data_IF_394585020691
#
_entry.id   IF_394585020691
#
_cell.length_a   1.000
_cell.length_b   1.000
_cell.length_c   1.000
_cell.angle_alpha   90.00
_cell.angle_beta   90.00
_cell.angle_gamma   90.00
#
_symmetry.space_group_name_H-M   'P 1'
#
loop_
_entity.id
_entity.type
_entity.pdbx_description
1 polymer ?
#
# COMPACT_ATOMS: atom_id res chain seq x y z
N UNK A 1 -22.90 -6.70 12.73
CA UNK A 1 -23.53 -7.85 13.88
C UNK A 1 -23.73 -8.97 12.95
N UNK A 2 -22.76 -9.68 12.19
CA UNK A 2 -21.53 -10.76 13.45
C UNK A 2 -20.13 -10.74 12.97
N UNK A 3 -19.48 -9.42 13.12
CA UNK A 3 -18.19 -9.62 12.79
C UNK A 3 -17.53 -9.11 14.40
N UNK A 4 -18.02 -8.49 14.93
CA UNK A 4 -17.13 -8.39 16.29
C UNK A 4 -16.52 -8.95 17.07
N UNK A 5 -15.70 -10.36 16.53
CA UNK A 5 -15.42 -11.46 17.13
C UNK A 5 -14.29 -12.00 16.50
N UNK A 6 -13.71 -11.30 15.41
CA UNK A 6 -12.39 -11.68 15.04
C UNK A 6 -11.22 -10.51 14.91
N UNK A 7 -11.37 -9.93 15.73
CA UNK A 7 -10.92 -8.80 15.52
C UNK A 7 -9.74 -8.05 16.97
N UNK A 8 -8.84 -9.05 15.94
CA UNK A 8 -7.36 -8.67 16.55
C UNK A 8 -6.27 -7.64 15.47
N UNK A 9 -5.90 -6.66 15.97
CA UNK A 9 -5.07 -5.94 15.38
C UNK A 9 -4.14 -6.58 14.09
N UNK A 10 -3.82 -7.59 14.89
CA UNK A 10 -2.85 -8.63 14.08
C UNK A 10 -3.37 -9.19 12.59
N UNK A 11 -4.49 -9.51 12.18
CA UNK A 11 -4.99 -9.96 11.03
C UNK A 11 -4.96 -8.61 10.08
N UNK A 12 -5.63 -7.33 10.67
CA UNK A 12 -5.62 -5.88 10.12
C UNK A 12 -4.22 -5.62 9.35
N UNK A 13 -2.66 -6.16 10.56
CA UNK A 13 -1.61 -5.68 10.22
C UNK A 13 -1.02 -6.69 8.94
N UNK A 14 -1.64 -7.97 8.76
CA UNK A 14 -1.48 -8.84 7.59
C UNK A 14 -2.06 -8.38 6.87
N UNK A 15 -3.10 -7.66 6.33
CA UNK A 15 -3.85 -6.90 5.10
C UNK A 15 -2.70 -5.91 4.68
N UNK A 16 -2.82 -4.95 5.73
CA UNK A 16 -1.90 -3.90 5.78
C UNK A 16 -0.30 -4.23 4.36
N UNK A 17 0.59 -5.33 5.12
CA UNK A 17 1.47 -5.82 4.79
C UNK A 17 1.22 -5.96 3.20
N UNK A 18 0.12 -7.06 3.27
CA UNK A 18 -0.19 -7.45 1.83
C UNK A 18 -0.37 -6.55 0.90
N UNK A 19 -1.53 -5.45 1.49
CA UNK A 19 -1.54 -4.26 0.41
C UNK A 19 -0.18 -3.07 0.11
N UNK A 20 0.55 -3.36 1.31
CA UNK A 20 1.95 -2.76 0.96
C UNK A 20 2.90 -3.41 -0.41
N UNK A 21 2.78 -4.74 -0.19
CA UNK A 21 3.76 -5.94 -1.15
C UNK A 21 2.76 -5.47 -2.45
N UNK A 22 2.00 -5.50 -2.52
CA UNK A 22 1.21 -5.02 -3.86
C UNK A 22 1.59 -3.85 -4.42
N UNK A 23 1.42 -3.11 -3.79
CA UNK A 23 1.56 -1.27 -3.60
C UNK A 23 3.47 -1.51 -4.54
N UNK A 24 4.01 -2.42 -3.76
CA UNK A 24 5.62 -2.42 -4.66
C UNK A 24 5.72 -2.95 -6.00
N UNK A 25 4.81 -3.86 -6.09
CA UNK A 25 4.71 -4.44 -7.56
C UNK A 25 4.40 -3.83 -8.27
N UNK A 26 3.12 -3.41 -8.19
CA UNK A 26 2.66 -1.78 -8.72
C UNK A 26 3.54 -1.44 -9.49
N UNK A 27 4.62 -0.48 -8.49
CA UNK A 27 5.49 0.77 -8.69
C UNK A 27 6.34 -0.08 -9.72
N UNK A 28 7.42 -0.94 -9.36
CA UNK A 28 7.71 -2.05 -10.30
C UNK A 28 7.38 -2.20 -11.95
N UNK A 29 5.80 -2.67 -11.95
CA UNK A 29 5.13 -2.74 -13.45
C UNK A 29 5.39 -1.44 -14.26
N UNK A 30 5.22 -0.09 -12.98
CA UNK A 30 5.14 1.26 -13.77
C UNK A 30 6.47 1.92 -14.08
N UNK A 31 7.53 1.23 -13.42
CA UNK A 31 8.58 1.11 -13.80
C UNK A 31 8.83 0.76 -15.16
N UNK A 32 8.56 -0.79 -15.14
CA UNK A 32 8.77 -1.07 -16.25
C UNK A 32 8.02 -0.75 -17.70
N UNK A 33 6.96 0.12 -17.09
CA UNK A 33 6.08 0.12 -18.41
C UNK A 33 6.88 1.54 -19.25
N UNK A 34 7.44 2.62 -17.88
CA UNK A 34 8.01 3.69 -18.60
C UNK A 34 8.83 3.31 -19.42
N UNK A 35 9.66 2.15 -18.92
CA UNK A 35 10.83 1.94 -19.57
C UNK A 35 10.92 1.16 -21.15
N UNK A 36 9.27 0.74 -21.09
CA UNK A 36 9.08 0.14 -22.52
C UNK A 36 8.41 1.18 -22.97
N UNK A 37 8.05 2.32 -22.75
CA UNK A 37 7.81 3.46 -23.39
C UNK A 37 6.16 3.37 -24.01
N UNK A 38 5.39 1.98 -22.62
CA UNK A 38 4.09 1.92 -22.87
C UNK A 38 3.25 3.48 -21.80
N UNK A 39 4.04 4.33 -20.97
CA UNK A 39 3.25 5.30 -20.26
C UNK A 39 4.36 6.87 -21.00
N UNK A 40 3.50 7.90 -20.55
CA UNK A 40 4.56 9.14 -20.83
C UNK A 40 5.07 9.13 -19.28
N UNK A 41 6.59 10.05 -19.20
CA UNK A 41 7.47 10.42 -18.03
C UNK A 41 6.45 11.21 -16.82
N UNK A 42 5.08 11.96 -17.68
CA UNK A 42 3.95 13.10 -16.72
C UNK A 42 3.49 11.37 -16.07
N UNK A 43 2.57 10.74 -16.72
CA UNK A 43 1.45 9.88 -16.27
C UNK A 43 2.58 8.47 -15.47
N UNK A 44 3.88 8.48 -15.69
CA UNK A 44 4.85 7.83 -14.29
C UNK A 44 5.17 8.36 -13.07
N UNK A 45 5.50 10.06 -13.27
CA UNK A 45 5.59 10.86 -12.32
C UNK A 45 3.91 10.90 -11.41
N UNK A 46 2.84 10.86 -12.06
CA UNK A 46 1.64 11.01 -11.25
C UNK A 46 0.98 9.77 -10.96
N UNK A 47 1.48 8.75 -11.19
CA UNK A 47 1.33 7.39 -10.55
C UNK A 47 2.15 6.87 -9.36
N UNK A 48 3.53 7.62 -9.25
CA UNK A 48 4.64 7.14 -8.39
C UNK A 48 4.20 8.19 -7.72
N UNK A 49 3.55 9.51 -7.34
CA UNK A 49 3.68 10.08 -6.23
C UNK A 49 2.36 9.80 -5.45
N UNK A 50 1.28 9.17 -6.45
CA UNK A 50 0.78 8.92 -5.38
C UNK A 50 0.46 7.25 -5.17
N UNK A 51 1.73 6.64 -5.46
CA UNK A 51 2.18 5.65 -4.75
C UNK A 51 2.39 5.44 -3.44
N UNK A 52 3.22 6.63 -3.41
CA UNK A 52 4.48 7.09 -2.14
C UNK A 52 3.29 7.94 -1.23
N UNK A 53 2.05 8.35 -1.60
CA UNK A 53 0.60 8.76 -0.65
C UNK A 53 0.27 7.43 0.16
N UNK A 54 -0.02 7.08 -0.76
CA UNK A 54 -0.89 5.45 -0.27
C UNK A 54 0.45 4.58 0.53
N UNK A 55 1.92 4.46 0.39
CA UNK A 55 2.80 3.85 0.92
C UNK A 55 2.95 4.31 2.44
N UNK A 56 2.77 5.89 2.74
CA UNK A 56 3.01 6.93 3.56
C UNK A 56 1.39 6.44 4.33
N UNK A 57 0.23 6.60 4.08
CA UNK A 57 -0.64 6.29 4.95
C UNK A 57 -1.11 4.69 5.02
N UNK A 58 -0.55 3.61 4.44
CA UNK A 58 -0.26 2.21 5.13
C UNK A 58 0.28 2.20 6.03
N UNK A 59 1.66 3.12 6.31
CA UNK A 59 2.40 3.21 7.19
C UNK A 59 2.61 3.70 8.29
N UNK A 60 1.64 4.90 8.71
CA UNK A 60 0.83 5.07 9.32
C UNK A 60 -0.29 4.55 10.37
N UNK A 61 -1.04 4.20 9.57
CA UNK A 61 -2.58 3.42 9.63
C UNK A 61 -1.58 1.83 10.15
N UNK A 62 -0.52 1.20 9.91
CA UNK A 62 -0.05 0.49 10.87
C UNK A 62 0.58 0.54 11.86
N UNK A 63 1.20 1.82 12.09
CA UNK A 63 1.68 2.42 13.06
C UNK A 63 0.54 2.61 14.11
N UNK A 64 -0.50 2.80 13.95
CA UNK A 64 -1.71 3.45 14.67
C UNK A 64 -2.29 2.13 15.17
N UNK A 65 -2.47 0.76 14.50
CA UNK A 65 -2.49 -0.52 14.77
C UNK A 65 -1.78 -0.84 15.64
N UNK A 66 -0.75 -1.28 15.41
CA UNK A 66 0.17 -1.58 16.73
C UNK A 66 0.06 -0.97 17.75
N UNK A 67 -0.06 -0.03 17.82
CA UNK A 67 -0.17 1.36 19.18
C UNK A 67 -1.08 0.87 19.94
N UNK A 68 -2.37 0.95 19.20
CA UNK A 68 -3.71 0.47 19.89
C UNK A 68 -3.53 -1.19 20.51
N UNK A 69 -2.91 -2.53 20.02
CA UNK A 69 -2.99 -3.47 20.25
C UNK A 69 -1.68 -3.56 21.21
N UNK A 70 -1.28 -2.49 21.89
CA UNK A 70 -0.60 -3.05 23.48
C UNK A 70 -1.05 -1.85 24.00
#
# INVERSE_FOLDING_TARGET
>A
AEGSSRETGGDFLRFLNIAYGSLCELETQIIISKNCGYIKESDYKVIMNKSLEISKMISSYSKKIKNTNV
#
